data_IF_212460431601
#
_entry.id   IF_212460431601
#
_cell.length_a   1.000
_cell.length_b   1.000
_cell.length_c   1.000
_cell.angle_alpha   90.00
_cell.angle_beta   90.00
_cell.angle_gamma   90.00
#
_symmetry.space_group_name_H-M   'P 1'
#
loop_
_entity.id
_entity.type
_entity.pdbx_description
1 polymer ?
#
# COMPACT_ATOMS: atom_id res chain seq x y z
N UNK A 1 -0.34 12.84 3.28
CA UNK A 1 0.77 12.62 3.14
C UNK A 1 1.42 13.20 2.42
N UNK A 2 2.59 14.54 2.27
CA UNK A 2 3.18 14.52 1.18
C UNK A 2 3.79 13.27 0.24
N UNK A 3 4.87 13.40 -0.78
CA UNK A 3 4.71 12.18 -1.45
C UNK A 3 6.01 11.62 -0.27
N UNK A 4 7.09 12.18 0.45
CA UNK A 4 8.01 11.49 1.04
C UNK A 4 7.21 10.94 2.26
N UNK A 5 6.55 11.63 2.74
CA UNK A 5 5.52 10.98 4.19
C UNK A 5 4.72 9.73 3.16
N UNK A 6 4.62 9.85 2.32
CA UNK A 6 3.42 8.40 1.37
C UNK A 6 4.72 7.32 0.82
N UNK A 7 5.95 7.89 0.39
CA UNK A 7 6.98 6.87 0.11
C UNK A 7 7.21 5.72 1.31
N UNK A 8 7.46 6.60 2.61
CA UNK A 8 8.09 6.08 3.96
C UNK A 8 6.70 5.01 4.37
N UNK A 9 5.94 5.70 4.77
CA UNK A 9 4.83 5.23 4.98
C UNK A 9 4.83 3.85 4.25
N UNK A 10 4.54 3.76 2.87
CA UNK A 10 4.45 2.57 2.39
C UNK A 10 5.07 1.76 2.34
N UNK A 11 6.73 1.88 2.02
CA UNK A 11 7.72 0.95 2.87
C UNK A 11 7.79 0.10 3.95
N UNK A 12 7.55 1.18 4.92
CA UNK A 12 7.04 0.43 6.36
C UNK A 12 6.16 -0.52 6.59
N UNK A 13 5.18 0.41 5.98
CA UNK A 13 3.70 -0.65 6.16
C UNK A 13 3.58 -2.01 5.39
N UNK A 14 4.21 -1.81 4.28
CA UNK A 14 4.62 -3.08 2.87
C UNK A 14 5.50 -4.09 3.94
N UNK A 15 6.36 -3.76 4.70
CA UNK A 15 7.45 -4.34 5.54
C UNK A 15 6.94 -5.28 6.43
N UNK A 16 6.26 -4.26 7.54
CA UNK A 16 5.23 -4.79 8.29
C UNK A 16 4.32 -6.23 8.13
N UNK A 17 3.41 -5.86 6.96
CA UNK A 17 2.89 -6.99 6.21
C UNK A 17 3.25 -7.60 5.03
N UNK A 18 3.05 -7.30 4.15
CA UNK A 18 3.30 -8.02 3.07
C UNK A 18 4.48 -8.82 2.48
N UNK A 19 5.38 -8.37 3.03
CA UNK A 19 6.82 -9.06 3.25
C UNK A 19 6.86 -9.54 4.24
N UNK A 20 6.21 -9.91 4.86
CA UNK A 20 6.59 -10.59 6.01
C UNK A 20 5.30 -12.23 5.58
N UNK A 21 4.57 -12.03 5.04
CA UNK A 21 3.41 -13.09 5.05
C UNK A 21 3.78 -13.49 3.35
N UNK A 22 4.82 -12.71 2.58
CA UNK A 22 5.36 -13.30 1.38
C UNK A 22 6.55 -14.11 0.92
N UNK A 23 7.51 -13.36 2.17
CA UNK A 23 8.43 -13.95 2.93
C UNK A 23 9.71 -13.46 1.82
N UNK A 24 9.49 -11.98 1.34
CA UNK A 24 10.19 -11.60 0.58
C UNK A 24 10.12 -10.35 0.61
N UNK A 25 11.25 -9.11 0.30
CA UNK A 25 10.95 -7.51 0.23
C UNK A 25 10.71 -7.37 -1.21
N UNK A 26 8.91 -6.90 -0.86
CA UNK A 26 8.52 -6.44 -2.12
C UNK A 26 8.89 -4.72 -2.61
N UNK A 27 8.60 -4.11 -3.57
CA UNK A 27 9.05 -3.02 -4.10
C UNK A 27 9.21 -2.06 -3.02
N UNK A 28 10.04 -1.28 -3.38
CA UNK A 28 10.28 0.26 -2.09
C UNK A 28 10.77 1.41 -2.65
N UNK A 29 9.83 2.03 -2.18
CA UNK A 29 10.10 3.74 -2.78
C UNK A 29 11.60 4.31 -2.46
N UNK A 30 12.19 3.88 -0.96
CA UNK A 30 13.29 4.34 -0.27
C UNK A 30 14.21 3.50 0.00
N UNK A 31 15.79 3.91 -0.39
CA UNK A 31 16.84 3.34 0.27
C UNK A 31 17.02 3.09 1.47
N UNK A 32 15.80 2.96 2.60
CA UNK A 32 15.49 2.40 3.56
C UNK A 32 15.80 1.11 3.92
N UNK A 33 16.84 0.57 4.40
CA UNK A 33 16.98 -0.97 4.89
C UNK A 33 16.42 -1.03 6.14
N UNK A 34 15.20 -1.36 6.21
CA UNK A 34 14.31 -2.11 7.34
C UNK A 34 15.24 -3.06 8.10
N UNK A 35 15.85 -3.29 9.36
CA UNK A 35 16.63 -4.26 9.74
C UNK A 35 15.25 -4.93 10.77
N UNK A 36 14.89 -5.80 10.18
CA UNK A 36 13.44 -6.60 10.62
C UNK A 36 14.17 -8.03 11.00
N UNK A 37 14.52 -8.06 12.34
CA UNK A 37 15.09 -9.66 12.55
C UNK A 37 14.19 -10.93 12.59
N UNK A 38 14.70 -12.08 12.18
CA UNK A 38 13.18 -13.10 12.16
C UNK A 38 12.85 -13.14 13.60
N UNK A 39 13.22 -12.84 14.39
CA UNK A 39 12.57 -13.21 15.50
C UNK A 39 11.17 -12.30 15.18
N UNK A 40 11.46 -11.15 15.52
CA UNK A 40 10.57 -9.87 15.08
C UNK A 40 9.52 -10.30 13.54
N UNK A 41 9.81 -10.71 12.62
CA UNK A 41 9.31 -10.82 11.48
C UNK A 41 8.10 -12.31 12.23
N UNK A 42 9.10 -13.24 12.45
CA UNK A 42 7.40 -14.32 13.42
C UNK A 42 6.38 -13.83 14.16
N UNK A 43 6.85 -12.78 15.25
CA UNK A 43 5.79 -12.06 15.77
C UNK A 43 4.96 -11.30 14.64
N UNK A 44 5.47 -10.79 13.50
CA UNK A 44 4.64 -10.09 13.07
C UNK A 44 3.53 -11.47 11.77
N UNK A 45 4.02 -12.05 11.49
CA UNK A 45 3.38 -13.32 10.94
C UNK A 45 2.30 -14.09 12.10
N UNK A 46 2.15 -13.83 13.07
CA UNK A 46 1.59 -14.32 14.35
C UNK A 46 0.02 -13.29 14.58
N UNK A 47 0.91 -12.25 14.65
CA UNK A 47 -0.21 -11.09 14.51
C UNK A 47 -1.52 -10.97 13.03
N UNK A 48 -0.64 -11.03 12.27
CA UNK A 48 -1.46 -10.77 11.16
C UNK A 48 -2.44 -12.15 11.14
N UNK A 49 -1.46 -13.84 11.32
CA UNK A 49 -2.80 -14.89 11.26
C UNK A 49 -3.39 -14.70 12.08
N UNK A 50 -3.42 -14.33 13.40
CA UNK A 50 -4.47 -13.94 14.72
C UNK A 50 -5.56 -12.89 14.02
N UNK A 51 -5.18 -11.74 13.56
CA UNK A 51 -5.87 -10.57 12.64
C UNK A 51 -6.77 -11.68 11.91
N UNK A 52 -6.05 -12.66 10.75
CA UNK A 52 -7.06 -13.32 9.54
C UNK A 52 -8.09 -13.75 10.79
N UNK A 53 -8.06 -14.52 11.82
CA UNK A 53 -9.23 -15.26 12.40
C UNK A 53 -10.36 -14.06 13.07
N UNK A 54 -9.26 -12.78 13.90
CA UNK A 54 -10.20 -12.08 14.58
C UNK A 54 -11.05 -10.69 14.04
N UNK A 55 -10.26 -10.13 13.11
CA UNK A 55 -10.47 -9.44 12.01
C UNK A 55 -10.12 -7.99 13.34
N UNK A 56 -9.24 -7.99 14.16
CA UNK A 56 -9.14 -6.94 15.18
C UNK A 56 -7.95 -5.62 14.56
N UNK A 57 -8.75 -4.93 13.44
CA UNK A 57 -7.44 -3.94 13.34
C UNK A 57 -6.73 -3.18 14.06
N UNK A 58 -7.41 -2.69 14.95
CA UNK A 58 -6.72 -1.97 16.17
C UNK A 58 -5.57 -2.70 17.19
N UNK A 59 -5.78 -4.13 17.40
CA UNK A 59 -4.73 -4.73 18.17
C UNK A 59 -3.71 -5.08 17.17
N UNK A 60 -4.23 -5.32 15.78
CA UNK A 60 -2.98 -6.19 14.69
C UNK A 60 -2.37 -4.59 14.50
N UNK A 61 -2.50 -3.58 14.47
CA UNK A 61 -1.84 -2.03 14.73
C UNK A 61 -0.98 -1.67 15.44
N UNK A 62 -1.18 -2.09 17.18
CA UNK A 62 -0.61 -1.87 17.61
C UNK A 62 0.45 -2.77 18.03
N UNK A 63 0.40 -3.82 17.61
CA UNK A 63 1.56 -5.29 17.46
C UNK A 63 2.10 -5.34 16.69
N UNK A 64 1.81 -4.39 15.48
CA UNK A 64 2.33 -4.57 14.33
C UNK A 64 3.91 -3.30 14.37
N UNK A 65 3.02 -2.46 15.41
CA UNK A 65 3.57 -0.92 15.44
C UNK A 65 4.52 -1.02 17.14
N UNK A 66 4.44 -1.92 17.80
CA UNK A 66 5.01 -2.00 19.03
C UNK A 66 6.65 -1.59 19.28
N UNK A 67 7.12 -2.17 18.52
CA UNK A 67 8.84 -1.74 18.91
C UNK A 67 9.09 -0.71 18.04
N UNK A 68 9.38 0.65 18.67
CA UNK A 68 9.95 1.36 18.67
C UNK A 68 11.32 2.06 17.53
N UNK A 69 11.73 0.33 17.75
CA UNK A 69 13.19 0.51 16.66
C UNK A 69 12.95 0.43 15.32
N UNK A 70 11.47 0.05 15.07
CA UNK A 70 10.96 -0.29 13.95
C UNK A 70 10.40 0.83 13.23
N UNK A 71 9.36 1.32 14.11
CA UNK A 71 8.22 2.20 14.26
C UNK A 71 8.69 3.07 15.08
N UNK A 72 8.75 4.48 14.50
CA UNK A 72 9.12 5.82 15.49
C UNK A 72 7.64 6.18 16.23
N UNK A 73 7.37 6.95 17.05
CA UNK A 73 6.45 7.05 17.92
C UNK A 73 5.69 8.00 17.13
N UNK A 74 6.41 8.88 16.36
CA UNK A 74 6.15 9.83 15.12
C UNK A 74 4.72 8.89 14.33
N UNK A 75 5.80 7.87 13.60
CA UNK A 75 4.62 7.17 12.85
C UNK A 75 3.23 6.07 13.19
N UNK A 76 3.83 6.12 14.59
CA UNK A 76 2.98 5.31 15.16
C UNK A 76 1.61 5.94 16.39
N UNK A 77 1.81 7.73 16.10
CA UNK A 77 0.52 8.26 16.50
C UNK A 77 -0.03 8.71 15.53
N UNK A 78 0.43 8.74 13.97
CA UNK A 78 -0.40 9.27 12.68
C UNK A 78 -1.06 8.54 12.33
N UNK A 79 -2.31 9.13 12.94
CA UNK A 79 -3.50 8.71 12.13
C UNK A 79 -3.51 8.29 11.07
N UNK A 80 -2.80 9.01 9.90
CA UNK A 80 -2.61 8.69 7.96
C UNK A 80 -1.75 7.44 8.32
N UNK A 81 -0.80 7.25 8.69
CA UNK A 81 -0.24 6.11 8.90
C UNK A 81 -0.91 4.81 9.29
N UNK A 82 -1.78 5.21 10.23
CA UNK A 82 -2.15 3.42 10.85
C UNK A 82 -3.57 2.97 9.88
N UNK A 83 -4.13 4.50 9.19
CA UNK A 83 -5.51 4.04 7.77
C UNK A 83 -4.30 3.53 7.19
N UNK A 84 -3.27 4.01 6.55
CA UNK A 84 -2.49 3.01 5.55
C UNK A 84 -2.00 1.84 6.32
N UNK A 85 -1.50 1.25 7.46
CA UNK A 85 -1.52 -0.08 7.49
C UNK A 85 -2.86 -0.11 7.42
N UNK A 86 -3.86 -0.26 7.95
CA UNK A 86 -5.33 -0.53 7.79
C UNK A 86 -5.19 -1.39 6.26
N UNK A 87 -5.55 -0.21 5.15
CA UNK A 87 -5.54 -0.45 3.58
C UNK A 87 -4.08 -2.00 3.65
N UNK A 88 -3.09 -2.18 3.86
CA UNK A 88 -2.23 -3.41 3.80
C UNK A 88 -2.97 -4.29 4.25
N UNK A 89 -3.37 -4.65 5.83
CA UNK A 89 -4.44 -5.49 6.18
C UNK A 89 -5.50 -5.92 5.43
N UNK A 90 -6.62 -5.02 5.07
CA UNK A 90 -7.51 -5.53 4.58
C UNK A 90 -6.68 -6.67 3.09
N UNK A 91 -5.67 -7.05 2.44
CA UNK A 91 -5.01 -8.18 1.86
C UNK A 91 -5.76 -9.28 2.43
N UNK A 92 -5.05 -9.40 3.88
CA UNK A 92 -5.29 -10.30 4.40
C UNK A 92 -6.85 -10.54 5.04
N UNK A 93 -7.72 -9.41 5.01
CA UNK A 93 -9.00 -10.21 5.54
C UNK A 93 -9.60 -10.67 4.43
N UNK A 94 -10.41 -11.99 4.50
CA UNK A 94 -11.20 -12.94 3.51
C UNK A 94 -12.35 -11.71 3.23
N UNK A 95 -13.29 -10.74 4.02
CA UNK A 95 -14.12 -10.19 3.72
C UNK A 95 -13.69 -9.29 2.53
N UNK A 96 -12.76 -8.71 2.22
CA UNK A 96 -12.30 -7.62 1.13
C UNK A 96 -12.47 -8.09 0.10
N UNK A 97 -12.81 -9.43 -0.45
CA UNK A 97 -12.83 -9.86 -2.19
C UNK A 97 -11.39 -9.92 -2.78
N UNK A 98 -10.24 -9.94 -2.03
CA UNK A 98 -9.20 -9.92 -2.64
C UNK A 98 -8.00 -10.60 -1.71
N UNK A 99 -6.61 -10.96 -2.37
CA UNK A 99 -5.99 -11.56 -1.82
C UNK A 99 -4.47 -10.77 -2.79
N UNK A 100 -3.33 -10.78 -2.13
CA UNK A 100 -2.05 -10.74 -2.29
C UNK A 100 -1.15 -12.03 -2.47
N UNK A 101 -0.82 -11.70 -3.56
CA UNK A 101 0.45 -13.42 -3.97
C UNK A 101 1.71 -13.56 -4.62
N UNK A 102 2.49 -14.19 -4.13
CA UNK A 102 3.85 -13.94 -5.24
C UNK A 102 3.49 -13.86 -6.78
N UNK A 103 3.87 -13.30 -7.62
CA UNK A 103 4.18 -13.19 -8.89
C UNK A 103 5.67 -13.48 -9.65
N UNK A 104 5.67 -14.34 -10.23
CA UNK A 104 7.11 -14.47 -11.21
C UNK A 104 7.04 -14.32 -11.97
N UNK A 105 6.01 -13.35 -13.04
CA UNK A 105 5.97 -13.85 -14.03
C UNK A 105 6.73 -12.21 -15.25
N UNK A 106 6.96 -11.11 -13.85
CA UNK A 106 7.74 -9.94 -14.86
C UNK A 106 9.38 -10.15 -14.95
N UNK A 107 10.27 -10.56 -15.95
CA UNK A 107 11.47 -10.64 -15.99
C UNK A 107 12.23 -8.88 -15.57
N UNK A 108 11.41 -8.02 -15.61
CA UNK A 108 11.83 -6.38 -15.33
C UNK A 108 11.83 -6.38 -13.59
N UNK A 109 11.35 -7.03 -13.35
CA UNK A 109 11.19 -7.40 -11.25
C UNK A 109 12.26 -8.22 -10.71
N UNK A 110 12.96 -9.50 -12.25
CA UNK A 110 14.01 -10.09 -11.80
C UNK A 110 13.36 -11.29 -11.24
N UNK A 111 11.57 -11.82 -11.85
CA UNK A 111 11.13 -12.53 -11.20
C UNK A 111 10.41 -12.57 -9.71
N UNK A 112 10.82 -11.83 -9.21
CA UNK A 112 10.57 -11.43 -7.74
C UNK A 112 9.52 -10.63 -7.66
N UNK A 113 8.01 -10.35 -7.61
CA UNK A 113 7.05 -9.88 -7.23
C UNK A 113 6.01 -10.10 -6.84
N UNK A 114 4.22 -9.13 -6.39
CA UNK A 114 2.87 -9.70 -6.20
C UNK A 114 2.27 -9.52 -6.85
N UNK A 115 1.30 -9.66 -6.61
CA UNK A 115 0.01 -9.63 -7.73
C UNK A 115 -1.40 -9.91 -6.95
N UNK A 116 -2.25 -8.57 -7.15
CA UNK A 116 -3.76 -9.23 -6.49
C UNK A 116 -4.67 -9.71 -7.28
N UNK A 117 -5.05 -10.57 -6.44
CA UNK A 117 -6.47 -12.22 -7.18
C UNK A 117 -7.24 -11.98 -6.31
N UNK A 118 -8.52 -11.68 -7.08
CA UNK A 118 -9.48 -12.02 -6.43
C UNK A 118 -9.87 -13.52 -5.77
N UNK A 119 -10.53 -12.79 -4.21
CA UNK A 119 -11.10 -14.01 -3.87
C UNK A 119 -12.60 -14.53 -3.82
N UNK A 120 -13.41 -13.65 -4.76
CA UNK A 120 -14.37 -14.23 -4.86
C UNK A 120 -15.20 -13.34 -6.11
N UNK A 121 -16.46 -13.57 -6.63
CA UNK A 121 -16.84 -13.10 -7.57
C UNK A 121 -17.31 -12.02 -8.09
N UNK A 122 -16.95 -11.01 -8.49
CA UNK A 122 -17.06 -9.50 -8.69
C UNK A 122 -17.82 -9.30 -10.22
N UNK A 123 -19.09 -8.80 -10.04
CA UNK A 123 -19.59 -8.33 -11.11
C UNK A 123 -19.42 -7.05 -11.55
N UNK A 124 -19.42 -6.84 -13.05
CA UNK A 124 -19.22 -5.73 -13.79
C UNK A 124 -19.86 -4.15 -12.94
N UNK A 125 -19.18 -3.36 -13.11
CA UNK A 125 -19.99 -1.93 -12.24
C UNK A 125 -19.53 -2.01 -10.72
N UNK A 126 -19.33 -3.37 -10.26
CA UNK A 126 -18.93 -3.08 -8.63
C UNK A 126 -17.68 -2.51 -8.41
N UNK A 127 -17.59 -1.95 -7.15
CA UNK A 127 -16.25 -1.47 -7.04
C UNK A 127 -16.13 -2.41 -5.43
N UNK A 128 -14.07 -2.33 -6.03
CA UNK A 128 -13.66 -3.02 -5.07
C UNK A 128 -13.16 -1.95 -4.10
N UNK A 129 -13.79 -1.81 -2.55
CA UNK A 129 -13.41 -0.36 -2.17
C UNK A 129 -12.76 -0.71 -0.99
N UNK A 130 -11.77 -2.39 -0.64
CA UNK A 130 -10.90 -2.49 0.20
C UNK A 130 -9.33 -2.35 -0.64
N UNK A 131 -9.84 -2.40 -1.97
CA UNK A 131 -8.20 -2.36 -2.78
C UNK A 131 -8.06 -0.78 -2.86
N UNK A 132 -7.27 -0.23 -2.29
CA UNK A 132 -6.93 1.12 -2.47
C UNK A 132 -5.51 1.95 -2.44
N UNK A 133 -5.12 2.61 -3.61
CA UNK A 133 -3.65 3.17 -3.16
C UNK A 133 -4.29 4.65 -2.81
N UNK A 134 -2.94 5.00 -2.49
CA UNK A 134 -3.25 6.93 -1.89
C UNK A 134 -2.07 7.28 -3.29
N UNK A 135 -2.46 8.80 -3.23
CA UNK A 135 -1.93 9.72 -4.73
C UNK A 135 -1.37 10.57 -3.70
N UNK A 136 0.08 10.71 -4.47
CA UNK A 136 0.91 11.99 -4.01
C UNK A 136 1.33 12.46 -5.07
N UNK A 137 1.70 13.81 -5.10
CA UNK A 137 2.32 14.71 -6.69
C UNK A 137 3.76 14.97 -6.35
N UNK A 138 4.29 14.35 -7.34
CA UNK A 138 5.95 15.61 -7.70
C UNK A 138 5.82 16.37 -8.13
N UNK A 139 6.55 17.49 -8.06
CA UNK A 139 7.02 18.48 -9.03
C UNK A 139 8.11 17.83 -9.96
N UNK A 140 8.60 18.78 -10.91
CA UNK A 140 9.89 18.52 -11.77
C UNK A 140 11.01 17.97 -11.00
N UNK A 141 11.19 19.38 -10.15
CA UNK A 141 12.45 18.75 -9.32
C UNK A 141 12.47 17.47 -8.35
N UNK A 142 11.07 17.87 -7.48
CA UNK A 142 11.15 16.39 -6.82
C UNK A 142 11.45 15.05 -7.96
N UNK A 143 10.84 15.08 -8.98
CA UNK A 143 10.87 13.75 -9.72
C UNK A 143 12.03 13.16 -10.24
N UNK A 144 12.48 14.57 -10.65
CA UNK A 144 14.37 14.17 -10.87
C UNK A 144 14.91 13.87 -9.97
N UNK A 145 14.74 14.33 -8.51
CA UNK A 145 15.67 14.18 -7.14
C UNK A 145 15.42 13.08 -6.82
N UNK A 146 14.47 11.92 -7.00
CA UNK A 146 13.68 11.24 -6.33
C UNK A 146 13.81 9.55 -6.94
N UNK A 147 13.27 9.79 -8.34
CA UNK A 147 12.90 8.77 -9.00
C UNK A 147 14.16 8.59 -9.67
N UNK A 148 14.44 6.80 -9.37
CA UNK A 148 15.48 6.56 -10.12
C UNK A 148 15.42 5.29 -10.84
N UNK A 149 15.17 5.16 -12.12
CA UNK A 149 14.93 4.43 -13.57
C UNK A 149 14.79 3.18 -12.92
N UNK A 150 14.11 2.33 -13.30
CA UNK A 150 14.51 0.50 -13.02
C UNK A 150 14.28 0.72 -11.65
N UNK A 151 14.54 1.53 -10.49
CA UNK A 151 14.55 1.34 -9.37
C UNK A 151 12.64 1.55 -8.39
N UNK A 152 12.39 3.22 -8.24
CA UNK A 152 11.27 3.15 -7.58
C UNK A 152 10.40 4.35 -8.69
N UNK A 153 10.41 3.50 -9.65
CA UNK A 153 9.21 4.37 -10.90
C UNK A 153 8.53 2.86 -10.99
N UNK A 154 7.90 2.32 -10.35
CA UNK A 154 7.45 0.76 -10.77
C UNK A 154 5.76 1.47 -10.76
N UNK A 155 5.08 2.25 -10.03
CA UNK A 155 4.28 2.99 -9.36
C UNK A 155 3.30 4.81 -9.84
N UNK A 156 4.43 5.35 -11.06
CA UNK A 156 4.19 6.55 -11.28
C UNK A 156 3.35 6.33 -12.36
N UNK A 157 2.97 7.39 -12.13
CA UNK A 157 1.68 7.87 -13.80
C UNK A 157 2.05 9.62 -13.71
N UNK A 158 1.64 9.89 -15.35
CA UNK A 158 1.83 11.12 -15.68
C UNK A 158 -0.03 11.87 -15.43
N UNK A 159 0.04 12.88 -14.98
CA UNK A 159 -0.96 13.38 -15.16
C UNK A 159 -1.02 14.84 -15.71
N UNK A 160 -1.49 14.21 -17.32
CA UNK A 160 -1.99 15.73 -18.09
C UNK A 160 -3.09 17.05 -17.71
N UNK A 161 -3.56 16.53 -17.04
CA UNK A 161 -4.64 17.87 -16.60
C UNK A 161 -4.15 18.61 -15.43
N UNK A 162 -3.15 17.85 -14.59
CA UNK A 162 -1.95 18.73 -13.46
C UNK A 162 -0.69 18.65 -13.95
N UNK A 163 -0.07 18.62 -15.13
CA UNK A 163 1.19 18.54 -15.67
C UNK A 163 2.19 18.36 -14.49
N UNK A 164 2.01 17.20 -13.66
CA UNK A 164 2.62 16.64 -12.99
C UNK A 164 3.02 15.42 -12.94
N UNK A 165 3.96 14.72 -12.27
CA UNK A 165 4.08 13.20 -11.73
C UNK A 165 3.14 12.84 -10.91
N UNK A 166 2.80 11.89 -10.53
CA UNK A 166 1.88 11.24 -9.26
C UNK A 166 2.40 9.88 -8.50
N UNK A 167 3.06 9.61 -7.41
CA UNK A 167 3.16 8.42 -7.28
C UNK A 167 1.74 7.42 -6.58
N UNK A 168 1.68 6.70 -6.77
CA UNK A 168 0.53 5.66 -6.87
C UNK A 168 0.87 4.27 -5.62
N UNK A 169 0.53 4.65 -4.61
CA UNK A 169 1.13 3.62 -3.27
C UNK A 169 0.21 3.61 -2.89
N UNK A 170 0.66 1.73 -1.68
CA UNK A 170 -0.47 1.05 -1.60
C UNK A 170 -1.13 -0.20 -1.93
N UNK A 171 -2.14 -1.06 -1.19
CA UNK A 171 -2.17 -2.41 -1.57
C UNK A 171 -2.90 -2.30 -3.36
N UNK A 172 -3.16 -1.17 -3.80
CA UNK A 172 -3.23 -0.93 -5.21
C UNK A 172 -2.15 -1.29 -5.82
N UNK A 173 -1.01 -1.00 -5.57
CA UNK A 173 0.36 -0.67 -6.39
C UNK A 173 0.39 -2.32 -6.68
N UNK A 174 -0.01 -3.45 -6.10
CA UNK A 174 0.43 -4.24 -6.62
C UNK A 174 -0.40 -5.06 -7.80
N UNK A 175 -1.17 -4.25 -8.14
CA UNK A 175 -2.26 -4.49 -9.57
C UNK A 175 -1.34 -4.37 -10.66
N UNK A 176 -1.24 -4.92 -11.33
CA UNK A 176 -0.23 -5.62 -12.68
C UNK A 176 -1.37 -5.40 -13.54
N UNK A 177 -0.23 -4.54 -14.80
CA UNK A 177 -1.25 -4.14 -16.20
C UNK A 177 -1.52 -5.61 -16.72
N UNK A 178 -2.13 -4.91 -17.82
CA UNK A 178 -3.33 -6.06 -18.44
C UNK A 178 -3.40 -5.20 -19.72
N UNK A 179 -3.04 -5.30 -20.98
CA UNK A 179 -3.81 -5.05 -22.21
C UNK A 179 -5.33 -4.76 -22.24
N UNK A 180 -5.66 -5.84 -21.55
CA UNK A 180 -7.47 -6.40 -21.96
C UNK A 180 -7.51 -6.88 -20.49
N UNK A 181 -7.77 -5.41 -19.52
CA UNK A 181 -8.06 -5.40 -17.97
C UNK A 181 -9.21 -5.80 -17.61
N UNK A 182 -9.88 -6.57 -16.84
CA UNK A 182 -10.89 -7.01 -16.41
C UNK A 182 -11.21 -5.96 -14.67
N UNK A 183 -10.15 -4.96 -14.68
CA UNK A 183 -10.90 -3.85 -13.40
C UNK A 183 -10.54 -2.36 -14.32
N UNK A 184 -10.84 -1.21 -13.54
CA UNK A 184 -10.29 0.10 -14.16
C UNK A 184 -10.26 0.31 -13.05
N UNK A 185 -9.07 1.86 -12.61
CA UNK A 185 -9.03 2.63 -11.60
C UNK A 185 -9.82 3.67 -11.52
N UNK A 186 -10.74 3.75 -10.47
CA UNK A 186 -11.51 5.09 -10.25
C UNK A 186 -11.40 5.63 -9.21
N UNK A 187 -10.80 6.95 -9.52
CA UNK A 187 -10.69 8.28 -8.08
C UNK A 187 -11.90 8.22 -7.47
N UNK A 188 -11.94 7.99 -6.06
CA UNK A 188 -12.43 8.20 -5.08
C UNK A 188 -11.67 9.83 -4.40
N UNK A 189 -12.12 10.85 -4.56
CA UNK A 189 -11.95 12.02 -3.98
C UNK A 189 -12.60 11.78 -2.31
N UNK A 190 -11.85 11.44 -1.17
CA UNK A 190 -12.10 11.96 -0.07
C UNK A 190 -12.26 12.95 0.14
N UNK A 191 -13.62 13.67 0.10
CA UNK A 191 -14.14 14.95 0.28
C UNK A 191 -14.36 14.84 1.63
N UNK A 192 -13.64 15.49 2.83
CA UNK A 192 -13.99 15.88 4.09
C UNK A 192 -15.13 16.79 3.75
N UNK A 193 -15.92 15.99 3.39
CA UNK A 193 -17.71 16.75 3.44
C UNK A 193 -17.50 18.21 4.09
N UNK A 194 -16.99 19.31 3.86
CA UNK A 194 -17.58 20.46 4.75
C UNK A 194 -18.92 20.07 4.30
N UNK A 195 -19.70 20.96 5.94
CA UNK A 195 -21.24 20.86 6.02
C UNK A 195 -21.57 21.79 5.00
N UNK A 196 -22.56 21.39 4.87
CA UNK A 196 -23.20 22.52 3.16
C UNK A 196 -23.95 23.43 3.92
N UNK A 197 -23.50 24.55 3.45
CA UNK A 197 -23.91 25.80 3.70
C UNK A 197 -25.38 26.13 3.44
N UNK A 198 -26.14 26.39 4.69
CA UNK A 198 -27.61 26.07 4.23
C UNK A 198 -27.67 27.83 3.29
N UNK A 199 -28.36 26.85 2.38
CA UNK A 199 -28.75 28.01 1.38
C UNK A 199 -29.60 29.22 2.26
N UNK A 200 -29.25 30.79 2.51
CA UNK A 200 -30.00 31.80 2.70
C UNK A 200 -30.11 32.62 1.31
#
# INVERSE_FOLDING_TARGET
>A
MTWRELAEADDLASALTVDVMLGFVTHKMTETKLRITERIKTKFRETITAFQKHKCYETAFDQLTADPNIVRRSWKSDIRFKEHVFRYLLLFDDRSGVEIRPCMRYASENHVGAAIFASRDWSKGLRITTLVGCIAELNLAEEVAFLQHRKNDFSVMYSSRKNCSQLWLGPAAYVNHDCQPNCEVSRSIDSLQSPSKPWS
#
